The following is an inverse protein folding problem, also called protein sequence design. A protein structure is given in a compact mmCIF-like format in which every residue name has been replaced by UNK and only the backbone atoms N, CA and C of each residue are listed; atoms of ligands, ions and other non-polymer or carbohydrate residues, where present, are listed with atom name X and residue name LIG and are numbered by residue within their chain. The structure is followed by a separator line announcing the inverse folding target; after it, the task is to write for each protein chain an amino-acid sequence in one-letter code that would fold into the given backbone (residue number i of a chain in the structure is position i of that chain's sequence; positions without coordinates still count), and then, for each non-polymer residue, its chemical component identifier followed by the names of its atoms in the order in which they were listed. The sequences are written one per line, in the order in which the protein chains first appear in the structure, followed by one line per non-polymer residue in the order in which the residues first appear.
data_IF_875402328685
#
_entry.id   IF_875402328685
#
_cell.length_a   1.000
_cell.length_b   1.000
_cell.length_c   1.000
_cell.angle_alpha   90.00
_cell.angle_beta   90.00
_cell.angle_gamma   90.00
#
_symmetry.space_group_name_H-M   'P 1'
#
loop_
_entity.id
_entity.type
_entity.pdbx_description
1 polymer ?
#
# COMPACT_ATOMS: atom_id res chain seq x y z
N UNK A 1 18.55 -19.80 3.78
CA UNK A 1 18.31 -18.38 4.72
C UNK A 1 19.56 -18.09 5.52
N UNK A 2 19.87 -16.84 4.89
CA UNK A 2 21.17 -15.96 6.04
C UNK A 2 20.91 -14.84 6.42
N UNK A 3 20.76 -15.00 7.90
CA UNK A 3 21.26 -14.11 9.00
C UNK A 3 19.80 -12.87 8.88
N UNK A 4 19.11 -12.93 8.21
CA UNK A 4 18.04 -11.59 8.52
C UNK A 4 17.82 -11.11 7.65
N UNK A 5 18.80 -10.37 7.48
CA UNK A 5 19.45 -9.30 6.31
C UNK A 5 19.03 -9.93 4.91
N UNK A 6 18.43 -8.71 4.45
CA UNK A 6 17.71 -9.24 3.29
C UNK A 6 19.18 -8.38 2.17
N UNK A 7 19.48 -9.48 1.31
CA UNK A 7 20.39 -9.30 0.50
C UNK A 7 20.54 -7.84 -0.40
N UNK A 8 21.58 -7.45 -0.35
CA UNK A 8 21.92 -6.00 -0.67
C UNK A 8 22.70 -5.96 -2.56
N UNK A 9 21.88 -5.56 -3.52
CA UNK A 9 22.53 -5.70 -4.71
C UNK A 9 23.63 -4.45 -4.50
N UNK A 10 25.29 -5.27 -5.41
CA UNK A 10 25.87 -3.66 -5.51
C UNK A 10 25.36 -2.78 -6.77
N UNK A 11 26.40 -2.19 -6.61
CA UNK A 11 25.68 -0.52 -8.10
C UNK A 11 26.19 -1.42 -9.26
N UNK A 12 27.17 -2.16 -9.74
CA UNK A 12 27.62 -2.81 -10.93
C UNK A 12 26.58 -3.90 -10.23
N UNK A 13 25.99 -4.46 -10.02
CA UNK A 13 24.82 -5.93 -10.17
C UNK A 13 23.65 -5.15 -10.98
N UNK A 14 23.62 -4.16 -10.08
CA UNK A 14 22.25 -3.20 -9.98
C UNK A 14 22.14 -2.35 -12.00
N UNK A 15 23.56 -2.16 -12.50
CA UNK A 15 23.72 -1.58 -13.27
C UNK A 15 24.26 -2.36 -14.58
N UNK A 16 24.49 -3.56 -14.31
CA UNK A 16 24.42 -4.70 -15.20
C UNK A 16 22.92 -5.20 -15.30
N UNK A 17 21.76 -5.31 -14.84
CA UNK A 17 20.18 -5.62 -14.59
C UNK A 17 19.51 -5.05 -15.35
N UNK A 18 19.99 -3.63 -14.86
CA UNK A 18 19.29 -2.41 -16.14
C UNK A 18 19.54 -2.26 -17.62
N UNK A 19 21.21 -2.65 -17.80
CA UNK A 19 21.65 -2.10 -18.75
C UNK A 19 21.28 -4.15 -19.49
N UNK A 20 20.77 -4.96 -18.88
CA UNK A 20 20.52 -6.45 -19.56
C UNK A 20 18.97 -6.09 -20.34
N UNK A 21 18.19 -5.32 -19.44
CA UNK A 21 16.75 -4.99 -19.56
C UNK A 21 16.75 -3.98 -20.83
N UNK A 22 17.63 -3.55 -21.24
CA UNK A 22 17.88 -2.30 -22.41
C UNK A 22 16.99 -0.82 -21.49
N UNK A 23 17.49 -1.17 -20.24
CA UNK A 23 17.23 0.29 -19.63
C UNK A 23 15.73 0.69 -19.44
N UNK A 24 14.68 -0.47 -19.42
CA UNK A 24 13.13 -0.16 -19.57
C UNK A 24 12.92 0.68 -18.27
N UNK A 25 11.52 1.17 -18.39
CA UNK A 25 10.92 1.88 -17.21
C UNK A 25 10.96 1.31 -15.76
N UNK A 26 10.84 -0.22 -15.96
CA UNK A 26 10.59 -1.31 -14.79
C UNK A 26 11.72 -1.21 -13.78
N UNK A 27 12.79 -1.88 -14.75
CA UNK A 27 14.16 -1.86 -14.67
C UNK A 27 14.71 -0.76 -13.81
N UNK A 28 14.75 0.69 -14.75
CA UNK A 28 15.13 2.07 -13.97
C UNK A 28 14.40 2.17 -12.58
N UNK A 29 12.97 1.71 -12.21
CA UNK A 29 12.23 2.04 -10.93
C UNK A 29 12.35 0.88 -10.53
N UNK A 30 13.31 -0.30 -10.29
CA UNK A 30 13.90 -0.96 -9.61
C UNK A 30 15.24 -0.79 -9.04
N UNK A 31 16.09 0.05 -10.33
CA UNK A 31 16.90 0.40 -9.62
C UNK A 31 17.09 1.44 -8.67
N UNK A 32 15.95 2.41 -8.78
CA UNK A 32 16.10 3.29 -8.32
C UNK A 32 15.65 2.78 -6.64
N UNK A 33 14.83 1.76 -6.60
CA UNK A 33 14.70 1.60 -5.04
C UNK A 33 15.69 0.64 -4.57
N UNK A 34 16.59 0.03 -5.28
CA UNK A 34 17.51 -0.84 -4.85
C UNK A 34 18.93 -0.22 -4.49
N UNK A 35 19.32 1.20 -5.67
CA UNK A 35 20.48 2.38 -4.88
C UNK A 35 20.00 3.15 -4.00
N UNK A 36 21.69 3.78 -3.48
CA UNK A 36 20.94 4.61 -2.51
C UNK A 36 20.89 6.09 -3.73
N UNK A 37 21.81 6.09 -4.63
CA UNK A 37 21.25 7.28 -6.05
C UNK A 37 19.84 7.28 -6.83
N UNK A 38 18.78 7.10 -5.69
CA UNK A 38 17.81 7.13 -6.16
C UNK A 38 17.09 8.07 -7.34
N UNK A 39 17.83 9.81 -7.28
CA UNK A 39 16.83 10.26 -7.75
C UNK A 39 17.63 10.10 -9.28
N UNK A 40 18.47 9.80 -9.56
CA UNK A 40 18.99 9.43 -10.82
C UNK A 40 18.64 8.41 -11.73
N UNK A 41 17.91 7.63 -10.96
CA UNK A 41 17.42 6.57 -12.04
C UNK A 41 16.16 6.88 -12.23
N UNK A 42 15.33 7.55 -11.14
CA UNK A 42 14.12 7.98 -11.17
C UNK A 42 13.98 9.24 -12.56
N UNK A 43 15.09 10.02 -12.56
CA UNK A 43 14.90 10.95 -13.05
C UNK A 43 15.38 10.94 -14.92
N UNK A 44 16.13 9.59 -15.03
CA UNK A 44 16.27 8.78 -16.30
C UNK A 44 15.07 8.25 -17.13
N UNK A 45 14.09 7.50 -15.83
CA UNK A 45 12.82 6.94 -15.83
C UNK A 45 12.06 7.78 -16.34
N UNK A 46 12.03 8.92 -16.09
CA UNK A 46 10.57 10.40 -15.77
C UNK A 46 11.00 10.88 -17.48
N UNK A 47 12.14 10.87 -17.67
CA UNK A 47 13.19 11.35 -18.85
C UNK A 47 12.41 10.70 -20.33
N UNK A 48 12.42 9.24 -20.01
CA UNK A 48 12.96 8.31 -21.26
C UNK A 48 11.26 7.68 -20.78
N UNK A 49 10.27 7.68 -19.85
CA UNK A 49 9.20 7.16 -19.89
C UNK A 49 8.11 7.77 -18.97
N UNK A 50 8.12 9.40 -19.83
CA UNK A 50 7.19 10.44 -19.16
C UNK A 50 5.45 10.17 -18.96
N UNK A 51 5.10 9.10 -19.96
CA UNK A 51 3.86 8.04 -20.07
C UNK A 51 3.62 7.06 -19.45
N UNK A 52 4.53 6.86 -18.42
CA UNK A 52 4.94 5.25 -18.12
C UNK A 52 4.11 5.71 -16.60
N UNK A 53 2.82 5.15 -16.21
CA UNK A 53 1.93 5.36 -14.51
C UNK A 53 2.64 4.51 -13.50
N UNK A 54 3.90 3.85 -14.10
CA UNK A 54 4.72 3.25 -12.91
C UNK A 54 5.57 4.19 -12.57
N UNK A 55 5.98 4.72 -13.25
CA UNK A 55 7.23 5.57 -13.39
C UNK A 55 6.67 7.19 -12.21
N UNK A 56 5.19 6.83 -12.84
CA UNK A 56 4.37 8.41 -12.03
C UNK A 56 4.42 8.10 -10.43
N UNK A 57 3.95 6.59 -9.87
CA UNK A 57 3.82 6.26 -9.11
C UNK A 57 5.24 6.10 -8.10
N UNK A 58 6.28 5.75 -8.71
CA UNK A 58 7.41 5.89 -8.57
C UNK A 58 7.54 6.95 -7.81
N UNK A 59 7.52 8.08 -8.64
CA UNK A 59 7.50 9.27 -8.28
C UNK A 59 6.83 10.14 -7.28
N UNK A 60 5.89 9.40 -7.32
CA UNK A 60 5.08 9.62 -5.99
C UNK A 60 5.05 9.38 -4.41
N UNK A 61 5.75 7.88 -4.74
CA UNK A 61 6.44 7.27 -3.79
C UNK A 61 7.56 8.00 -2.97
N UNK A 62 8.42 8.78 -3.87
CA UNK A 62 9.86 9.29 -3.57
C UNK A 62 9.67 10.75 -3.43
N UNK A 63 8.69 11.89 -4.05
CA UNK A 63 8.43 13.12 -4.06
C UNK A 63 7.64 13.44 -3.78
N UNK A 64 6.25 12.65 -3.46
CA UNK A 64 5.27 13.08 -3.08
C UNK A 64 4.27 13.93 -1.94
N UNK A 65 5.78 14.60 -1.31
CA UNK A 65 5.88 15.67 -0.52
C UNK A 65 6.40 17.04 -0.98
N UNK A 66 6.79 16.58 -2.40
CA UNK A 66 7.29 18.09 -2.66
C UNK A 66 6.97 18.87 -3.22
N UNK A 67 7.16 19.81 -4.16
CA UNK A 67 6.06 20.84 -5.27
C UNK A 67 6.23 20.08 -6.53
N UNK A 68 6.96 18.84 -6.70
CA UNK A 68 6.66 18.10 -8.06
C UNK A 68 5.59 17.63 -8.35
N UNK A 69 5.08 16.64 -6.69
CA UNK A 69 4.37 16.03 -7.10
C UNK A 69 3.08 15.95 -7.76
N UNK A 70 2.69 17.51 -7.52
CA UNK A 70 1.24 17.93 -8.66
C UNK A 70 1.41 17.37 -9.81
N UNK A 71 2.87 17.64 -10.96
CA UNK A 71 2.96 16.73 -11.38
C UNK A 71 2.58 15.61 -11.93
N UNK A 72 3.40 14.80 -11.36
CA UNK A 72 2.85 13.25 -11.73
C UNK A 72 1.67 12.71 -10.64
N UNK A 73 1.12 13.35 -9.81
CA UNK A 73 -0.48 12.94 -9.85
C UNK A 73 -1.26 13.13 -11.53
N UNK A 74 -1.00 14.03 -11.95
CA UNK A 74 -1.61 14.76 -13.26
C UNK A 74 -1.08 13.59 -14.29
N UNK A 75 0.22 13.32 -14.26
CA UNK A 75 0.48 12.19 -15.03
C UNK A 75 0.14 10.96 -14.96
N UNK A 76 -0.15 10.82 -13.41
CA UNK A 76 -0.75 9.24 -13.26
C UNK A 76 -1.79 9.39 -13.14
N UNK A 77 -2.92 10.26 -13.14
CA UNK A 77 -4.76 10.43 -13.54
C UNK A 77 -4.84 10.42 -14.97
N UNK A 78 -3.74 10.81 -16.32
CA UNK A 78 -3.98 11.10 -17.35
C UNK A 78 -3.80 9.74 -18.21
N UNK A 79 -2.53 8.75 -17.51
CA UNK A 79 -2.11 7.62 -18.24
C UNK A 79 -2.83 6.19 -17.62
N UNK A 80 -2.96 6.83 -16.46
CA UNK A 80 -3.83 5.22 -15.79
C UNK A 80 -5.09 6.20 -14.90
N UNK A 81 -6.32 6.45 -15.77
CA UNK A 81 -7.06 6.62 -15.40
C UNK A 81 -7.99 6.35 -14.08
N UNK A 82 -8.20 5.02 -14.61
CA UNK A 82 -9.30 3.56 -14.01
C UNK A 82 -8.56 3.60 -12.32
N UNK A 83 -7.32 4.03 -12.18
CA UNK A 83 -6.73 3.76 -11.12
C UNK A 83 -6.72 4.80 -9.82
N UNK A 84 -7.44 4.38 -8.58
CA UNK A 84 -7.70 4.97 -7.41
C UNK A 84 -6.49 5.93 -7.37
N UNK A 85 -5.68 5.47 -7.54
CA UNK A 85 -4.19 6.10 -6.58
C UNK A 85 -4.18 7.42 -7.05
N UNK A 86 -4.31 7.62 -8.05
CA UNK A 86 -4.07 8.78 -8.34
C UNK A 86 -4.89 9.81 -7.65
N UNK A 87 -5.85 9.80 -7.55
CA UNK A 87 -7.09 10.14 -7.00
C UNK A 87 -6.88 10.71 -5.69
N UNK A 88 -6.53 9.57 -4.79
CA UNK A 88 -6.20 9.42 -3.55
C UNK A 88 -4.96 10.42 -3.40
N UNK A 89 -3.83 10.50 -4.05
CA UNK A 89 -2.70 11.27 -4.13
C UNK A 89 -3.16 13.04 -4.40
N UNK A 90 -4.21 13.41 -5.35
CA UNK A 90 -5.00 14.50 -5.55
C UNK A 90 -5.66 14.49 -4.21
N UNK A 91 -6.61 13.83 -4.14
CA UNK A 91 -7.64 14.30 -2.79
C UNK A 91 -6.58 14.83 -1.82
N UNK A 92 -5.56 13.98 -0.91
CA UNK A 92 -4.98 13.98 -0.22
C UNK A 92 -4.07 15.91 -0.87
N UNK A 93 -3.51 16.18 -1.49
CA UNK A 93 -2.94 17.50 -2.03
C UNK A 93 -3.93 18.20 -1.97
N UNK A 94 -4.98 18.01 -2.38
CA UNK A 94 -6.21 19.35 -2.51
C UNK A 94 -6.68 19.53 -0.99
N UNK A 95 -6.68 18.91 0.41
CA UNK A 95 -6.98 18.82 1.20
C UNK A 95 -5.64 19.80 2.04
N UNK A 96 -3.91 19.11 1.92
CA UNK A 96 -3.21 19.65 2.11
C UNK A 96 -3.02 21.37 1.88
N UNK A 97 -3.56 21.56 0.65
CA UNK A 97 -4.18 22.86 0.19
C UNK A 97 -5.08 23.79 0.71
N UNK A 98 -6.03 23.23 1.85
CA UNK A 98 -7.36 23.62 2.14
C UNK A 98 -8.12 23.86 1.23
N UNK A 99 -8.01 23.07 0.42
CA UNK A 99 -9.28 23.31 -1.30
C UNK A 99 -9.99 21.91 -0.91
N UNK A 100 -11.09 22.13 -0.26
CA UNK A 100 -12.06 20.91 0.28
C UNK A 100 -13.02 20.87 -1.28
N UNK A 101 -13.47 21.71 -2.23
CA UNK A 101 -14.12 21.05 -3.55
C UNK A 101 -13.28 20.56 -4.09
N UNK A 102 -11.89 20.92 -4.54
CA UNK A 102 -11.04 20.06 -5.20
C UNK A 102 -10.87 18.48 -4.55
N UNK A 103 -10.72 18.57 -3.30
CA UNK A 103 -10.58 16.84 -2.90
C UNK A 103 -11.79 16.26 -2.71
N UNK A 104 -13.59 16.56 -2.64
CA UNK A 104 -14.39 16.29 -2.56
C UNK A 104 -14.64 15.69 -3.83
N UNK A 105 -14.46 16.14 -5.26
CA UNK A 105 -14.45 16.09 -6.51
C UNK A 105 -13.28 14.65 -6.95
N UNK A 106 -11.93 14.59 -6.51
CA UNK A 106 -11.20 13.53 -6.55
C UNK A 106 -11.90 12.69 -6.19
N UNK A 107 -12.16 12.43 -4.59
CA UNK A 107 -12.95 11.65 -3.89
C UNK A 107 -14.44 10.65 -4.54
N UNK A 108 -14.72 11.74 -5.26
CA UNK A 108 -15.66 11.12 -5.78
C UNK A 108 -15.53 10.38 -7.03
N UNK A 109 -14.09 10.44 -7.82
CA UNK A 109 -13.71 9.71 -8.85
C UNK A 109 -13.44 8.17 -8.13
N UNK A 110 -13.34 7.96 -6.82
CA UNK A 110 -13.28 6.48 -6.42
C UNK A 110 -14.17 5.60 -6.35
N UNK A 111 -15.45 6.01 -6.72
CA UNK A 111 -16.62 5.32 -7.25
C UNK A 111 -16.53 4.36 -8.97
N UNK A 112 -15.97 4.46 -9.28
CA UNK A 112 -15.69 4.25 -11.23
C UNK A 112 -14.14 4.17 -10.94
N UNK A 113 -13.01 3.55 -9.66
CA UNK A 113 -12.25 3.40 -10.06
C UNK A 113 -11.44 1.97 -9.31
N UNK A 114 -10.50 1.38 -9.54
CA UNK A 114 -9.83 0.51 -8.74
C UNK A 114 -8.51 1.00 -8.42
N UNK A 115 -7.91 0.16 -6.80
CA UNK A 115 -6.81 0.70 -6.67
C UNK A 115 -5.93 -0.45 -7.44
N UNK A 116 -4.60 0.13 -8.27
CA UNK A 116 -3.59 -0.61 -8.77
C UNK A 116 -2.19 0.17 -7.87
N UNK A 117 -1.30 -0.63 -6.69
CA UNK A 117 -0.41 0.15 -6.19
C UNK A 117 0.85 0.14 -7.25
N UNK A 118 1.15 -0.71 -8.40
CA UNK A 118 1.97 -1.79 -9.16
C UNK A 118 3.32 -2.15 -8.40
N UNK A 119 2.58 -2.97 -6.89
CA UNK A 119 3.43 -4.00 -6.79
C UNK A 119 3.68 -5.36 -6.94
N UNK A 120 2.67 -5.73 -8.06
CA UNK A 120 2.72 -6.80 -8.63
C UNK A 120 4.17 -7.11 -9.91
N UNK A 121 4.36 -5.62 -10.66
CA UNK A 121 4.82 -5.07 -11.69
C UNK A 121 6.29 -5.19 -10.93
N UNK A 122 6.14 -4.53 -9.63
CA UNK A 122 7.58 -3.96 -9.05
C UNK A 122 8.22 -5.25 -8.93
N UNK A 123 7.45 -5.95 -7.94
CA UNK A 123 7.81 -7.45 -7.39
C UNK A 123 8.85 -8.20 -8.58
N UNK A 124 8.06 -8.48 -9.70
CA UNK A 124 8.88 -8.93 -10.58
C UNK A 124 10.36 -8.76 -10.99
N UNK A 125 10.01 -7.55 -11.22
CA UNK A 125 11.49 -6.28 -11.40
C UNK A 125 12.65 -6.73 -10.39
N UNK A 126 11.97 -6.62 -9.07
CA UNK A 126 12.85 -6.81 -8.50
C UNK A 126 13.97 -8.71 -8.27
N UNK A 127 12.72 -9.54 -8.25
CA UNK A 127 12.86 -10.97 -8.40
C UNK A 127 13.68 -11.07 -9.56
N UNK A 128 13.49 -10.46 -10.84
CA UNK A 128 14.77 -10.46 -12.09
C UNK A 128 15.71 -9.58 -11.60
N UNK A 129 16.00 -9.14 -10.79
CA UNK A 129 17.27 -7.96 -10.28
C UNK A 129 18.09 -9.27 -10.12
N UNK A 130 17.16 -9.91 -8.90
CA UNK A 130 18.06 -10.12 -8.29
C UNK A 130 18.62 -12.26 -8.96
N UNK A 131 18.04 -12.59 -9.55
CA UNK A 131 17.80 -13.59 -10.48
C UNK A 131 19.51 -13.19 -11.37
N UNK A 132 19.14 -11.76 -11.84
CA UNK A 132 20.73 -11.42 -12.62
C UNK A 132 21.95 -11.63 -11.80
N UNK A 133 21.62 -11.04 -10.70
CA UNK A 133 22.75 -11.23 -9.62
C UNK A 133 23.17 -12.77 -9.39
N UNK A 134 22.71 -13.78 -9.76
CA UNK A 134 23.14 -15.17 -9.65
C UNK A 134 21.91 -15.81 -8.72
N UNK A 135 21.40 -15.27 -7.66
CA UNK A 135 20.04 -15.66 -7.11
C UNK A 135 19.42 -17.33 -7.64
N UNK A 136 18.88 -17.57 -7.19
CA UNK A 136 18.08 -18.76 -7.74
C UNK A 136 16.90 -19.20 -7.22
N UNK A 137 15.25 -19.53 -8.18
CA UNK A 137 14.28 -20.21 -7.03
C UNK A 137 13.68 -19.41 -6.28
N UNK A 138 13.49 -20.12 -5.11
CA UNK A 138 12.55 -19.40 -4.17
C UNK A 138 13.41 -18.12 -3.52
N UNK A 139 15.03 -17.89 -3.28
CA UNK A 139 15.77 -17.28 -2.90
C UNK A 139 15.17 -15.75 -3.47
N UNK A 140 15.42 -15.65 -4.83
CA UNK A 140 15.17 -14.67 -5.69
C UNK A 140 13.56 -14.28 -5.26
N UNK A 141 12.64 -15.32 -5.55
CA UNK A 141 11.04 -14.98 -5.52
C UNK A 141 10.68 -13.78 -3.73
N UNK A 142 11.59 -14.46 -3.29
CA UNK A 142 11.51 -14.54 -1.59
C UNK A 142 12.01 -12.59 -1.43
N UNK A 143 13.18 -12.65 -2.08
CA UNK A 143 13.96 -11.33 -2.05
C UNK A 143 13.38 -10.46 -3.03
N UNK A 144 12.68 -10.62 -3.93
CA UNK A 144 11.86 -9.45 -4.65
C UNK A 144 10.73 -9.28 -3.97
N UNK A 145 9.97 -9.92 -3.18
CA UNK A 145 9.06 -9.94 -3.06
C UNK A 145 9.16 -9.00 -1.53
N UNK A 146 10.20 -8.96 -0.64
CA UNK A 146 10.25 -8.11 0.46
C UNK A 146 11.10 -6.48 0.29
N UNK A 147 11.25 -6.54 -1.22
CA UNK A 147 12.02 -5.52 -1.97
C UNK A 147 10.70 -4.28 -1.95
N UNK A 148 9.71 -5.12 -1.95
CA UNK A 148 8.65 -3.99 -2.96
C UNK A 148 7.74 -3.01 -1.74
N UNK A 149 8.34 -1.43 -1.95
CA UNK A 149 7.59 0.01 -1.07
C UNK A 149 5.95 -0.52 -0.75
N UNK A 150 5.69 -0.67 0.49
CA UNK A 150 4.17 0.43 0.77
C UNK A 150 3.67 1.76 0.89
N UNK A 151 2.99 1.88 -1.08
CA UNK A 151 3.00 3.02 -1.39
C UNK A 151 1.69 3.67 -1.26
N UNK A 152 0.84 2.54 -0.36
CA UNK A 152 -0.75 2.91 0.38
C UNK A 152 -0.50 3.73 1.55
N UNK A 153 0.85 3.64 2.49
CA UNK A 153 1.32 4.57 3.52
C UNK A 153 1.33 6.28 3.41
N UNK A 154 1.47 6.59 2.19
CA UNK A 154 2.04 7.98 1.55
C UNK A 154 0.36 8.44 1.74
N UNK A 155 -0.48 7.46 1.35
CA UNK A 155 -2.03 8.30 1.67
C UNK A 155 -3.09 7.79 2.49
N UNK A 156 -2.50 7.28 3.68
CA UNK A 156 -3.03 6.80 4.87
C UNK A 156 -3.44 8.23 5.43
N UNK A 157 -2.61 9.45 5.31
CA UNK A 157 -2.77 10.60 5.85
C UNK A 157 -3.81 11.35 5.56
N UNK A 158 -4.54 10.72 4.11
CA UNK A 158 -5.65 11.74 3.96
C UNK A 158 -6.77 11.17 4.78
N UNK A 159 -6.88 10.33 5.36
CA UNK A 159 -8.01 10.18 6.36
C UNK A 159 -8.05 11.20 7.81
N UNK A 160 -6.64 11.58 7.90
CA UNK A 160 -6.39 12.94 8.97
C UNK A 160 -7.31 14.20 8.55
N UNK A 161 -6.72 14.54 7.09
CA UNK A 161 -7.27 15.55 6.50
C UNK A 161 -8.81 15.50 6.21
N UNK A 162 -9.43 14.33 5.86
CA UNK A 162 -10.76 14.31 5.62
C UNK A 162 -11.45 14.46 6.89
N UNK A 163 -11.39 13.81 8.29
CA UNK A 163 -11.70 14.01 9.46
C UNK A 163 -11.68 15.96 9.84
N UNK A 164 -11.14 16.62 9.74
CA UNK A 164 -10.63 17.70 9.75
C UNK A 164 -11.81 18.67 9.00
N UNK A 165 -11.82 17.85 7.85
CA UNK A 165 -12.88 18.64 7.05
C UNK A 165 -14.20 18.48 7.27
N UNK A 166 -14.38 16.79 8.24
CA UNK A 166 -16.20 16.45 8.80
C UNK A 166 -15.84 17.34 9.71
N UNK A 167 -15.39 18.00 10.84
CA UNK A 167 -15.67 18.92 11.39
C UNK A 167 -15.96 20.25 11.57
N UNK A 168 -15.09 20.81 10.29
CA UNK A 168 -15.20 21.51 10.08
C UNK A 168 -16.64 21.67 9.38
N UNK A 169 -16.96 21.10 8.54
CA UNK A 169 -18.52 21.61 8.10
C UNK A 169 -19.66 21.26 8.95
N UNK A 170 -19.56 20.39 9.91
CA UNK A 170 -20.55 20.47 10.92
C UNK A 170 -20.40 21.29 12.05
N UNK A 171 -19.13 22.21 12.38
CA UNK A 171 -19.24 23.11 13.27
C UNK A 171 -19.88 24.35 12.24
N UNK A 172 -19.98 24.62 10.86
CA UNK A 172 -21.14 25.15 10.32
C UNK A 172 -22.34 24.94 9.99
N UNK A 173 -22.87 23.95 10.58
CA UNK A 173 -24.05 23.40 10.18
C UNK A 173 -24.38 22.18 8.88
N UNK A 174 -23.23 22.35 8.43
CA UNK A 174 -23.09 21.57 7.12
C UNK A 174 -23.26 19.88 7.21
N UNK A 175 -24.31 19.13 7.25
CA UNK A 175 -24.35 17.96 7.57
C UNK A 175 -24.09 16.82 7.01
N UNK A 176 -24.30 17.36 5.58
CA UNK A 176 -24.71 16.86 4.49
C UNK A 176 -23.30 16.63 3.69
N UNK A 177 -21.99 17.78 3.57
CA UNK A 177 -20.91 17.88 3.67
C UNK A 177 -19.91 16.45 4.37
N UNK A 178 -20.43 16.67 5.99
CA UNK A 178 -19.63 16.05 7.25
C UNK A 178 -20.07 14.58 6.07
N UNK A 179 -20.88 14.14 6.45
CA UNK A 179 -21.71 12.85 6.00
C UNK A 179 -21.16 12.55 4.87
N UNK A 180 -20.52 13.44 3.70
CA UNK A 180 -20.42 12.95 1.87
C UNK A 180 -18.64 12.41 2.03
N UNK A 181 -17.86 13.25 3.39
CA UNK A 181 -16.69 13.23 3.63
C UNK A 181 -16.42 11.95 4.12
N UNK A 182 -17.43 11.54 5.09
CA UNK A 182 -17.70 10.19 5.97
C UNK A 182 -17.31 9.12 4.84
N UNK A 183 -18.31 9.27 4.12
CA UNK A 183 -18.60 8.09 2.93
C UNK A 183 -16.99 8.21 2.18
N UNK A 184 -16.76 8.98 1.84
CA UNK A 184 -15.86 9.20 0.74
C UNK A 184 -14.55 8.84 1.59
N UNK A 185 -14.31 9.14 2.54
CA UNK A 185 -13.30 8.52 3.53
C UNK A 185 -13.05 7.00 3.98
N UNK A 186 -14.69 6.25 4.32
CA UNK A 186 -14.45 4.71 4.25
C UNK A 186 -14.17 3.92 3.00
N UNK A 187 -15.08 4.98 2.21
CA UNK A 187 -14.38 4.07 0.90
C UNK A 187 -12.81 4.29 0.47
N UNK A 188 -12.05 5.27 0.86
CA UNK A 188 -10.59 5.59 0.11
C UNK A 188 -9.94 4.24 1.04
N UNK A 189 -10.31 4.30 2.84
CA UNK A 189 -10.12 3.34 3.50
C UNK A 189 -9.99 1.83 3.00
N UNK A 190 -11.52 1.76 2.74
CA UNK A 190 -11.43 0.36 1.61
C UNK A 190 -10.49 -0.25 0.26
N UNK A 191 -10.72 0.88 -0.65
CA UNK A 191 -9.70 1.10 -1.22
C UNK A 191 -7.73 0.49 -1.02
N UNK A 192 -7.88 0.88 0.42
CA UNK A 192 -6.28 1.09 0.34
C UNK A 192 -6.41 -0.56 0.89
N UNK A 193 -7.65 -0.98 1.77
CA UNK A 193 -7.52 -2.17 2.55
C UNK A 193 -7.68 -3.20 1.22
N UNK A 194 -7.50 -2.84 -0.10
CA UNK A 194 -7.44 -4.23 -0.75
C UNK A 194 -8.75 -5.10 -1.02
N UNK A 195 -8.55 -6.48 -1.89
CA UNK A 195 -10.15 -7.04 -1.93
C UNK A 195 -9.63 -8.36 -1.07
N UNK A 196 -9.60 -7.63 0.41
CA UNK A 196 -9.85 -8.57 1.65
C UNK A 196 -8.74 -9.12 1.96
N UNK A 197 -8.80 -10.58 2.40
CA UNK A 197 -7.87 -11.57 2.68
C UNK A 197 -6.64 -11.54 1.98
N UNK A 198 -6.81 -11.27 0.57
CA UNK A 198 -5.67 -11.50 -0.25
C UNK A 198 -5.08 -10.83 -0.12
N UNK A 199 -4.67 -9.89 0.28
CA UNK A 199 -3.83 -8.19 0.27
C UNK A 199 -2.88 -8.30 1.38
N UNK A 200 -1.31 -7.42 1.07
CA UNK A 200 -1.08 -7.45 2.03
C UNK A 200 -1.35 -7.03 3.39
N UNK A 201 -0.96 -7.70 4.17
CA UNK A 201 -1.31 -7.32 5.79
C UNK A 201 -1.24 -5.81 6.67
N UNK A 202 0.06 -5.21 6.00
CA UNK A 202 -0.07 -4.30 6.27
C UNK A 202 -1.00 -3.34 5.29
N UNK A 203 -1.16 -3.48 4.28
CA UNK A 203 -2.77 -2.47 3.28
C UNK A 203 -3.96 -2.55 4.55
N UNK A 204 -3.93 -3.96 4.82
CA UNK A 204 -5.16 -3.85 6.13
C UNK A 204 -5.20 -3.15 6.99
N UNK A 205 -4.01 -3.38 7.69
CA UNK A 205 -3.74 -2.92 9.12
C UNK A 205 -3.70 -0.79 8.85
N UNK A 206 -3.40 -0.55 7.42
CA UNK A 206 -3.37 0.98 6.92
C UNK A 206 -5.27 1.30 6.67
N UNK A 207 -5.74 0.43 6.13
CA UNK A 207 -7.23 0.89 6.04
C UNK A 207 -7.89 0.44 7.18
N UNK A 208 -7.50 0.20 7.98
CA UNK A 208 -8.00 0.04 9.53
C UNK A 208 -7.68 1.36 10.48
N UNK A 209 -6.55 1.75 10.20
CA UNK A 209 -5.90 2.86 10.96
C UNK A 209 -7.01 3.88 10.07
N UNK A 210 -6.96 4.25 8.87
CA UNK A 210 -8.24 5.15 8.55
C UNK A 210 -9.42 5.75 8.73
N UNK A 211 -9.81 4.06 8.79
CA UNK A 211 -11.32 4.13 9.45
C UNK A 211 -11.74 4.10 10.79
N UNK A 212 -10.39 3.92 11.48
CA UNK A 212 -10.18 4.31 12.90
C UNK A 212 -10.20 6.06 13.09
N UNK A 213 -8.86 6.37 12.48
CA UNK A 213 -9.16 8.22 12.65
C UNK A 213 -10.14 8.92 12.11
N UNK A 214 -11.36 8.08 11.14
CA UNK A 214 -12.41 8.93 10.76
C UNK A 214 -13.58 8.87 12.05
N UNK A 215 -13.51 7.87 12.62
CA UNK A 215 -14.64 6.92 13.41
C UNK A 215 -14.41 7.88 14.91
N UNK A 216 -13.31 8.40 14.88
CA UNK A 216 -12.79 8.98 16.50
C UNK A 216 -13.71 10.71 16.12
N UNK A 217 -14.05 10.75 15.19
CA UNK A 217 -14.41 12.24 15.29
C UNK A 217 -15.95 12.41 15.02
N UNK A 218 -16.35 11.35 15.42
CA UNK A 218 -18.13 10.68 14.87
C UNK A 218 -18.44 10.70 16.60
N UNK A 219 -19.36 10.93 16.61
CA UNK A 219 -20.42 10.54 18.45
C UNK A 219 -20.61 8.81 18.15
N UNK A 220 -19.53 8.46 19.23
CA UNK A 220 -20.20 6.64 19.68
C UNK A 220 -21.67 6.07 19.20
N UNK A 221 -22.64 6.99 19.64
CA UNK A 221 -23.72 6.55 19.25
C UNK A 221 -24.52 7.17 17.87
N UNK A 222 -23.48 7.73 17.19
CA UNK A 222 -23.90 7.90 15.70
C UNK A 222 -23.68 6.56 14.78
N UNK A 223 -24.21 6.49 13.62
CA UNK A 223 -24.12 5.30 12.65
C UNK A 223 -22.96 5.87 11.87
N UNK A 224 -21.78 4.84 11.38
CA UNK A 224 -20.76 4.45 10.43
C UNK A 224 -21.64 5.14 9.19
N UNK A 225 -20.56 6.09 8.72
CA UNK A 225 -21.11 6.58 7.30
C UNK A 225 -20.94 5.58 6.24
N UNK A 226 -22.06 5.40 5.94
CA UNK A 226 -22.60 4.57 4.94
C UNK A 226 -22.51 3.14 5.24
N UNK A 227 -23.13 2.82 6.45
CA UNK A 227 -23.16 1.60 7.22
C UNK A 227 -24.34 1.62 8.30
N UNK A 228 -24.87 0.75 8.72
CA UNK A 228 -25.83 0.45 9.99
C UNK A 228 -25.50 0.34 11.38
N UNK A 229 -24.11 -0.04 11.46
CA UNK A 229 -23.62 -0.45 12.81
C UNK A 229 -23.09 1.05 13.35
N UNK A 230 -23.49 1.39 14.77
CA UNK A 230 -22.81 2.00 15.61
C UNK A 230 -21.50 2.47 15.11
N UNK A 231 -21.04 3.69 15.72
CA UNK A 231 -19.58 3.79 15.50
C UNK A 231 -18.87 2.97 16.67
N UNK A 232 -19.58 3.20 17.66
CA UNK A 232 -19.13 1.93 19.11
C UNK A 232 -19.04 0.57 18.41
N UNK A 233 -19.64 0.31 18.06
CA UNK A 233 -19.75 -1.44 18.04
C UNK A 233 -18.49 -1.52 16.60
N UNK A 234 -18.63 -0.46 15.93
CA UNK A 234 -17.34 -0.86 14.82
C UNK A 234 -16.26 -0.60 15.42
N UNK A 235 -15.47 0.15 15.80
CA UNK A 235 -14.60 0.37 16.81
C UNK A 235 -14.10 -0.53 17.39
N UNK A 236 -15.09 -1.36 18.65
CA UNK A 236 -14.87 -2.28 19.00
C UNK A 236 -14.43 -3.84 17.94
N UNK A 237 -15.08 -3.94 17.25
CA UNK A 237 -14.84 -5.16 16.04
C UNK A 237 -13.46 -4.73 15.69
N UNK A 238 -12.73 -3.79 15.19
CA UNK A 238 -11.54 -3.15 14.85
C UNK A 238 -10.56 -3.40 15.78
N UNK A 239 -10.41 -2.93 16.65
CA UNK A 239 -10.20 -3.33 18.36
C UNK A 239 -9.58 -5.25 18.47
N UNK A 240 -10.92 -5.95 18.11
CA UNK A 240 -10.99 -6.85 18.34
C UNK A 240 -9.85 -7.86 17.44
N UNK A 241 -10.48 -7.40 16.23
CA UNK A 241 -9.36 -7.67 14.64
C UNK A 241 -8.05 -7.12 15.06
N UNK A 242 -7.56 -6.11 15.72
CA UNK A 242 -5.95 -5.71 15.71
C UNK A 242 -5.52 -6.83 16.37
N UNK A 243 -6.31 -7.07 17.55
CA UNK A 243 -5.36 -7.94 18.81
C UNK A 243 -5.31 -9.55 18.08
N UNK A 244 -6.08 -9.94 17.53
CA UNK A 244 -6.06 -10.87 16.65
C UNK A 244 -4.79 -11.03 15.83
N UNK A 245 -4.44 -9.92 15.02
CA UNK A 245 -3.91 -9.87 14.36
C UNK A 245 -2.39 -10.24 14.56
N UNK A 246 -2.38 -9.23 15.85
CA UNK A 246 -0.78 -8.99 16.65
C UNK A 246 -0.49 -10.55 17.48
N UNK A 247 -1.42 -10.85 17.69
CA UNK A 247 -1.33 -12.22 18.51
C UNK A 247 -0.80 -13.39 17.50
N UNK A 248 -1.68 -13.25 16.31
CA UNK A 248 -1.18 -14.27 15.08
C UNK A 248 0.32 -13.76 14.64
N UNK A 249 0.74 -12.23 14.34
CA UNK A 249 1.94 -12.06 14.40
C UNK A 249 2.91 -12.48 15.57
N UNK A 250 2.59 -12.61 16.67
CA UNK A 250 3.69 -12.59 17.46
C UNK A 250 3.93 -14.57 17.36
N UNK A 251 2.58 -15.24 17.39
CA UNK A 251 2.89 -16.67 17.02
C UNK A 251 3.85 -17.09 16.26
N UNK A 252 3.37 -16.47 14.72
CA UNK A 252 4.00 -16.89 13.46
C UNK A 252 5.34 -16.38 13.81
N UNK A 253 6.09 -15.25 14.29
CA UNK A 253 7.28 -15.05 14.49
C UNK A 253 7.86 -15.83 14.88
N UNK A 254 7.70 -16.65 16.13
CA UNK A 254 8.33 -17.38 17.18
C UNK A 254 8.52 -18.53 16.45
N UNK A 255 7.11 -19.30 14.87
CA UNK A 255 7.23 -20.09 14.36
C UNK A 255 8.39 -20.35 13.42
N UNK A 256 8.39 -19.17 12.71
CA UNK A 256 8.89 -19.07 10.93
C UNK A 256 10.61 -19.32 11.48
N UNK A 257 11.68 -19.40 12.34
CA UNK A 257 12.41 -19.96 12.47
C UNK A 257 12.85 -21.21 12.75
N UNK A 258 11.52 -21.63 13.19
CA UNK A 258 11.61 -23.52 13.23
C UNK A 258 11.28 -24.08 12.19
N UNK A 259 10.66 -23.60 10.86
CA UNK A 259 9.92 -24.40 9.99
C UNK A 259 10.99 -24.89 9.02
N UNK A 260 10.67 -26.44 8.47
CA UNK A 260 11.86 -27.12 8.06
C UNK A 260 11.55 -26.95 6.73
N UNK A 261 12.22 -26.76 5.20
CA UNK A 261 12.42 -26.55 3.94
C UNK A 261 10.96 -26.72 3.43
N UNK A 262 10.53 -28.39 3.48
CA UNK A 262 8.84 -28.37 3.28
C UNK A 262 7.96 -27.75 3.94
N UNK A 263 8.07 -27.30 5.02
CA UNK A 263 7.10 -26.66 5.11
C UNK A 263 7.18 -25.28 5.10
N UNK A 264 8.26 -24.25 4.95
CA UNK A 264 8.34 -23.31 4.66
C UNK A 264 8.15 -23.02 2.72
N UNK A 265 8.32 -24.16 2.04
CA UNK A 265 7.43 -23.95 0.51
C UNK A 265 6.06 -23.80 0.47
N UNK A 266 5.53 -24.98 1.61
CA UNK A 266 3.68 -24.95 1.50
C UNK A 266 3.35 -23.68 2.38
N UNK A 267 4.01 -22.95 3.23
CA UNK A 267 4.07 -21.54 3.81
C UNK A 267 3.98 -20.52 2.55
N UNK A 268 5.30 -20.42 1.51
CA UNK A 268 4.86 -19.68 1.01
C UNK A 268 4.18 -19.76 -0.25
N UNK A 269 3.78 -20.97 -0.99
CA UNK A 269 2.67 -21.07 -1.85
C UNK A 269 1.21 -20.89 -1.29
N UNK A 270 1.02 -20.46 0.38
CA UNK A 270 0.13 -20.05 0.81
C UNK A 270 0.37 -18.67 0.77
N UNK A 271 1.25 -17.85 0.86
CA UNK A 271 1.36 -16.59 0.74
C UNK A 271 1.12 -16.08 -0.27
N UNK A 272 1.61 -16.85 -1.60
CA UNK A 272 1.08 -16.03 -3.26
C UNK A 272 -0.19 -16.77 -3.67
N UNK A 273 -0.89 -17.60 -2.76
CA UNK A 273 -2.34 -17.98 -3.11
C UNK A 273 -3.89 -17.78 -1.92
N UNK A 274 -2.92 -17.59 -1.17
CA UNK A 274 -4.36 -16.93 0.26
C UNK A 274 -4.02 -15.46 0.44
N UNK A 275 -2.84 -15.04 0.49
CA UNK A 275 -2.43 -13.68 1.03
C UNK A 275 -1.64 -13.67 2.60
N UNK A 276 -0.84 -13.08 3.04
CA UNK A 276 -0.43 -12.75 4.07
C UNK A 276 -0.98 -13.29 5.68
N UNK A 277 -1.75 -12.72 5.68
CA UNK A 277 -2.52 -12.73 6.56
C UNK A 277 -2.86 -14.50 7.06
N UNK A 278 -3.52 -14.96 6.18
CA UNK A 278 -4.14 -16.41 5.97
C UNK A 278 -3.00 -17.15 6.16
N UNK A 279 -1.57 -16.95 5.46
CA UNK A 279 -0.90 -18.04 5.17
C UNK A 279 -0.40 -18.02 6.80
N UNK A 280 -0.23 -16.81 7.50
CA UNK A 280 0.20 -16.74 8.70
C UNK A 280 -0.66 -17.35 9.80
N UNK A 281 -2.56 -17.42 9.95
CA UNK A 281 -3.12 -17.84 10.35
C UNK A 281 -3.10 -19.51 10.66
N UNK A 282 -2.74 -20.33 9.13
CA UNK A 282 -2.99 -21.42 8.71
C UNK A 282 -1.35 -22.16 9.51
N UNK A 283 -0.24 -21.30 9.45
CA UNK A 283 1.00 -21.86 9.94
C UNK A 283 0.51 -21.43 11.42
N UNK A 284 -0.02 -20.84 12.34
CA UNK A 284 -0.05 -21.00 13.62
C UNK A 284 -1.50 -22.42 13.89
N UNK A 285 -2.26 -22.44 13.30
CA UNK A 285 -3.05 -23.07 13.25
C UNK A 285 -2.15 -24.67 13.47
N UNK A 286 -1.88 -24.91 12.19
CA UNK A 286 -0.99 -26.14 12.14
C UNK A 286 -0.19 -26.87 13.43
N UNK A 287 0.58 -25.69 13.86
CA UNK A 287 1.68 -26.29 14.76
C UNK A 287 0.49 -26.52 16.26
N UNK A 288 -0.69 -25.60 16.29
CA UNK A 288 -1.46 -26.12 17.60
C UNK A 288 -2.12 -27.29 17.72
N UNK A 289 -2.38 -27.91 16.29
CA UNK A 289 -2.69 -28.98 15.79
C UNK A 289 -2.26 -30.36 16.20
N UNK A 290 -0.83 -30.04 16.38
CA UNK A 290 0.51 -30.93 16.61
C UNK A 290 0.31 -31.09 17.42
N UNK A 291 0.26 -30.30 18.82
CA UNK A 291 0.23 -30.59 20.19
C UNK A 291 -0.79 -31.11 20.62
#
# INVERSE_FOLDING_TARGET
MLDGEIAKLTPEQIERYVESCGRDALSLIVAAMLSEDRDEWLDEAAERFPDDPGVAAAMLLHRGGKAEAREWIVRLKENDPGNSLGYLFAAKSALDGGNLDEALGELASLESTQLNDYRESWQSGFTDAYRSAGYQGMEAEWLGMFQVPVLTGEVSRLSAGIGEAMIAAEGRGDRATAEGLGRAGMKAAALVGGRGDRDLLINQLISVSMERKLLHQLDAFEFVPGDERLVLERLAEMDDRIDRIKATIQSHSELLPTLTEPELRQYTRRLQTDGELKAMEWLVAQRQAGR
#
